data_IF_307692518785
#
_entry.id   IF_307692518785
#
_cell.length_a   1.000
_cell.length_b   1.000
_cell.length_c   1.000
_cell.angle_alpha   90.00
_cell.angle_beta   90.00
_cell.angle_gamma   90.00
#
_symmetry.space_group_name_H-M   'P 1'
#
loop_
_entity.id
_entity.type
_entity.pdbx_description
1 polymer ?
#
# COMPACT_ATOMS: atom_id res chain seq x y z
N UNK A 1 -17.25 18.30 -6.12
CA UNK A 1 -17.59 17.48 -4.78
C UNK A 1 -16.67 16.08 -4.94
N UNK A 2 -16.46 15.38 -4.01
CA UNK A 2 -16.05 14.24 -4.02
C UNK A 2 -16.78 12.92 -4.17
N UNK A 3 -16.52 11.90 -5.00
CA UNK A 3 -17.91 11.40 -5.62
C UNK A 3 -17.20 9.93 -5.26
N UNK A 4 -15.71 9.61 -5.17
CA UNK A 4 -14.73 8.32 -5.20
C UNK A 4 -13.61 8.61 -3.64
N UNK A 5 -13.04 7.54 -3.42
CA UNK A 5 -12.14 7.39 -2.33
C UNK A 5 -11.59 5.80 -3.16
N UNK A 6 -10.71 5.84 -3.17
CA UNK A 6 -9.77 5.07 -4.15
C UNK A 6 -8.99 4.55 -2.35
N UNK A 7 -8.51 3.34 -2.45
CA UNK A 7 -7.95 2.61 -1.18
C UNK A 7 -6.73 2.10 -1.78
N UNK A 8 -5.16 2.11 -1.52
CA UNK A 8 -3.92 1.22 -1.33
C UNK A 8 -4.81 -0.14 -0.30
N UNK A 9 -4.31 -1.25 -0.73
CA UNK A 9 -4.97 -2.46 0.69
C UNK A 9 -3.14 -3.11 1.33
N UNK A 10 -2.56 -3.09 1.15
CA UNK A 10 -1.70 -3.84 1.64
C UNK A 10 -1.05 -2.74 2.84
N UNK A 11 -0.96 -2.92 4.29
CA UNK A 11 -0.57 -2.01 5.34
C UNK A 11 -1.89 -0.86 5.42
N UNK A 12 -2.92 -0.91 4.44
CA UNK A 12 -4.03 0.36 4.73
C UNK A 12 -4.72 -0.46 4.95
N UNK A 13 -5.52 -1.41 4.38
CA UNK A 13 -6.93 -2.48 4.87
C UNK A 13 -6.46 -3.34 5.34
N UNK A 14 -5.62 -4.21 5.18
CA UNK A 14 -4.68 -5.29 5.40
C UNK A 14 -3.94 -5.12 6.11
N UNK A 15 -3.43 -5.69 7.15
CA UNK A 15 -2.71 -6.00 7.85
C UNK A 15 -1.61 -7.01 7.85
N UNK A 16 -0.16 -6.75 7.45
CA UNK A 16 0.32 -7.74 6.89
C UNK A 16 1.36 -7.82 7.82
N UNK A 17 1.35 -7.73 9.18
CA UNK A 17 2.54 -7.67 9.92
C UNK A 17 3.06 -9.52 10.17
N UNK A 18 2.36 -10.10 9.95
CA UNK A 18 2.82 -11.55 9.84
C UNK A 18 3.31 -11.72 8.40
N UNK A 19 2.93 -11.55 7.60
CA UNK A 19 3.09 -11.55 6.41
C UNK A 19 4.94 -11.00 5.95
N UNK A 20 5.02 -9.95 6.52
CA UNK A 20 6.34 -9.24 6.36
C UNK A 20 7.11 -9.97 7.32
N UNK A 21 7.01 -10.46 8.86
CA UNK A 21 7.89 -11.21 9.51
C UNK A 21 8.23 -12.31 8.86
N UNK A 22 7.37 -12.88 8.07
CA UNK A 22 7.90 -14.48 7.58
C UNK A 22 8.31 -13.80 6.01
N UNK A 23 8.29 -12.89 5.37
CA UNK A 23 9.10 -12.49 4.76
C UNK A 23 10.47 -12.28 5.03
N UNK A 24 10.56 -11.14 6.09
CA UNK A 24 12.01 -10.98 6.50
C UNK A 24 12.53 -12.56 6.54
N UNK A 25 12.27 -13.63 7.50
CA UNK A 25 12.62 -14.97 7.71
C UNK A 25 13.57 -15.03 6.45
N UNK A 26 12.49 -15.53 5.45
CA UNK A 26 12.67 -16.01 4.07
C UNK A 26 13.88 -15.67 3.54
N UNK A 27 14.00 -14.06 3.22
CA UNK A 27 15.14 -13.03 2.78
C UNK A 27 16.43 -13.58 3.81
N UNK A 28 16.19 -13.62 4.95
CA UNK A 28 17.66 -14.12 5.80
C UNK A 28 18.13 -15.70 5.37
N UNK A 29 17.15 -16.67 5.46
CA UNK A 29 17.33 -17.82 5.00
C UNK A 29 18.31 -17.80 3.91
N UNK A 30 17.34 -17.09 2.57
CA UNK A 30 18.22 -17.07 1.38
C UNK A 30 19.50 -16.45 1.40
N UNK A 31 19.91 -15.50 2.45
CA UNK A 31 21.22 -14.35 2.47
C UNK A 31 22.08 -15.30 3.06
N UNK A 32 21.94 -16.23 4.08
CA UNK A 32 22.89 -17.05 4.89
C UNK A 32 22.79 -17.92 3.88
N UNK A 33 22.68 -18.63 3.14
CA UNK A 33 22.80 -19.99 2.19
C UNK A 33 23.63 -19.08 1.59
N UNK A 34 23.67 -18.16 0.91
CA UNK A 34 24.77 -17.15 0.09
C UNK A 34 26.40 -17.16 0.87
N UNK A 35 25.96 -17.17 2.10
CA UNK A 35 27.24 -16.59 3.00
C UNK A 35 26.94 -15.56 3.62
N UNK A 36 25.88 -15.34 3.47
CA UNK A 36 25.65 -13.58 4.28
C UNK A 36 25.75 -14.11 5.95
N UNK A 37 25.98 -13.09 6.96
CA UNK A 37 25.85 -12.87 8.22
C UNK A 37 25.03 -12.08 8.49
N UNK A 38 23.93 -12.14 8.83
CA UNK A 38 22.92 -11.10 8.71
C UNK A 38 21.73 -11.61 10.12
N UNK A 39 21.36 -10.76 11.12
CA UNK A 39 20.70 -10.89 11.56
C UNK A 39 19.11 -10.21 11.70
N UNK A 40 18.04 -10.99 11.87
CA UNK A 40 16.43 -10.12 12.12
C UNK A 40 16.15 -8.98 12.16
N UNK A 41 17.00 -8.06 13.59
CA UNK A 41 17.16 -6.66 13.59
C UNK A 41 17.54 -6.15 12.64
N UNK A 42 18.98 -6.31 11.99
CA UNK A 42 19.77 -5.99 11.20
C UNK A 42 19.11 -5.47 9.43
N UNK A 43 18.26 -6.10 9.54
CA UNK A 43 17.73 -6.57 8.38
C UNK A 43 16.44 -5.65 8.40
N UNK A 44 15.71 -5.68 9.55
CA UNK A 44 14.21 -4.79 10.02
C UNK A 44 14.67 -2.95 9.66
N UNK A 45 16.25 -3.18 10.65
CA UNK A 45 16.64 -1.72 10.59
C UNK A 45 16.74 -0.91 9.86
N UNK A 46 16.95 -2.12 8.48
CA UNK A 46 17.71 -1.19 7.54
C UNK A 46 16.76 -1.35 6.57
N UNK A 47 14.99 -1.50 6.39
CA UNK A 47 13.97 -1.66 6.24
C UNK A 47 13.19 -0.33 6.79
N UNK A 48 13.26 -0.20 7.95
CA UNK A 48 12.93 1.39 9.07
C UNK A 48 13.75 2.21 7.94
N UNK A 49 15.20 2.28 7.66
CA UNK A 49 15.69 3.42 7.80
C UNK A 49 15.48 3.43 6.26
N UNK A 50 15.56 2.94 5.18
CA UNK A 50 14.68 2.93 3.82
C UNK A 50 13.58 3.49 3.66
N UNK A 51 12.33 3.33 4.63
CA UNK A 51 11.42 3.73 4.45
C UNK A 51 11.42 5.18 5.09
N UNK A 52 12.03 5.86 6.02
CA UNK A 52 12.07 6.79 6.58
C UNK A 52 12.89 8.12 5.77
N UNK A 53 13.54 7.49 4.65
CA UNK A 53 14.05 7.90 3.10
C UNK A 53 12.61 7.69 2.47
N UNK A 54 11.69 7.87 2.73
CA UNK A 54 10.48 7.40 1.20
C UNK A 54 10.66 6.86 0.33
N UNK A 55 11.96 5.71 0.29
CA UNK A 55 12.19 4.36 -0.28
C UNK A 55 11.23 3.35 -0.19
N UNK A 56 10.93 2.55 -1.45
CA UNK A 56 11.07 1.24 -1.01
C UNK A 56 11.57 0.31 -0.40
N UNK A 57 11.04 -0.11 1.02
CA UNK A 57 12.11 -0.28 2.40
C UNK A 57 12.25 -2.09 1.65
N UNK A 58 11.45 -2.55 0.81
CA UNK A 58 11.59 -3.82 0.64
C UNK A 58 12.78 -4.30 -0.70
N UNK A 59 12.46 -3.66 -1.52
CA UNK A 59 13.57 -3.73 -2.65
C UNK A 59 14.93 -2.90 -2.36
N UNK A 60 14.68 -1.68 -1.54
CA UNK A 60 15.92 -1.19 -1.33
C UNK A 60 16.65 -2.07 -0.56
N UNK A 61 15.79 -2.60 0.91
CA UNK A 61 16.71 -3.46 1.53
C UNK A 61 17.38 -4.88 0.78
N UNK A 62 16.56 -5.73 0.07
CA UNK A 62 17.02 -6.87 -0.75
C UNK A 62 18.14 -6.24 -1.54
N UNK A 63 18.21 -4.96 -2.34
CA UNK A 63 19.53 -4.49 -3.39
C UNK A 63 20.42 -4.48 -2.17
N UNK A 64 19.96 -3.82 -1.08
CA UNK A 64 21.59 -3.43 0.02
C UNK A 64 22.46 -4.80 0.35
N UNK A 65 21.26 -6.04 0.28
CA UNK A 65 22.35 -6.94 0.94
C UNK A 65 22.52 -8.17 -0.01
N UNK A 66 21.35 -7.90 -0.61
CA UNK A 66 21.89 -9.03 -1.86
C UNK A 66 22.51 -8.77 -2.97
N UNK A 67 23.52 -9.85 -3.54
CA UNK A 67 24.13 -9.97 -4.66
C UNK A 67 23.01 -9.90 -5.63
N UNK A 68 23.40 -9.42 -7.11
CA UNK A 68 22.46 -9.46 -7.98
C UNK A 68 22.38 -10.67 -8.95
N UNK A 69 22.47 -11.52 -8.13
CA UNK A 69 22.61 -12.99 -9.09
C UNK A 69 21.18 -13.77 -8.18
N UNK A 70 21.40 -13.42 -6.77
CA UNK A 70 20.04 -13.38 -6.22
C UNK A 70 19.05 -13.25 -6.08
N UNK A 71 17.58 -14.28 -6.53
CA UNK A 71 16.38 -13.76 -6.41
C UNK A 71 15.79 -13.67 -5.54
N UNK A 72 15.12 -12.12 -5.14
CA UNK A 72 14.47 -12.31 -3.93
C UNK A 72 12.68 -13.35 -3.63
N UNK A 73 12.87 -13.63 -2.49
CA UNK A 73 11.59 -14.79 -2.06
C UNK A 73 10.04 -13.83 -2.49
N UNK A 74 9.37 -14.68 -2.77
CA UNK A 74 7.72 -13.99 -3.43
C UNK A 74 7.17 -14.14 -1.79
N UNK A 75 6.43 -12.83 -1.79
CA UNK A 75 5.14 -12.78 -0.87
C UNK A 75 4.62 -14.60 -0.44
N UNK A 76 4.53 -14.69 1.06
CA UNK A 76 3.01 -15.07 1.16
C UNK A 76 2.03 -14.66 2.02
N UNK A 77 0.71 -14.25 0.95
CA UNK A 77 0.05 -13.68 1.77
C UNK A 77 -0.92 -14.25 2.50
N UNK A 78 -0.89 -15.29 2.66
CA UNK A 78 -1.83 -16.73 3.80
C UNK A 78 -2.01 -16.09 4.93
N UNK A 79 -0.91 -15.24 5.70
CA UNK A 79 -1.52 -14.64 6.74
C UNK A 79 -1.54 -12.96 7.41
N UNK A 80 -2.17 -13.10 6.03
CA UNK A 80 -2.77 -11.26 5.94
C UNK A 80 -3.89 -11.58 6.72
N UNK A 81 -4.30 -10.31 7.72
CA UNK A 81 -5.42 -10.29 8.05
C UNK A 81 -6.55 -8.98 7.79
N UNK A 82 -7.72 -8.51 7.72
CA UNK A 82 -7.81 -7.18 8.18
C UNK A 82 -7.34 -6.71 9.08
N UNK A 83 -7.42 -5.23 9.20
CA UNK A 83 -6.95 -4.45 9.95
C UNK A 83 -9.04 -4.18 10.83
N UNK A 84 -8.80 -4.03 12.48
CA UNK A 84 -10.11 -3.97 12.81
C UNK A 84 -11.04 -2.60 12.68
N UNK A 85 -12.23 -3.07 12.43
CA UNK A 85 -13.05 -1.94 11.74
C UNK A 85 -12.88 -1.91 10.22
N UNK A 86 -12.10 -2.64 9.44
CA UNK A 86 -12.13 -1.84 8.04
C UNK A 86 -13.32 -2.31 7.52
N UNK A 87 -14.14 -3.23 7.50
CA UNK A 87 -15.64 -3.79 7.19
C UNK A 87 -16.72 -2.84 7.39
N UNK A 88 -16.78 -2.34 8.43
CA UNK A 88 -17.62 -1.07 9.35
C UNK A 88 -17.50 -0.23 8.45
N UNK A 89 -16.25 0.02 8.52
CA UNK A 89 -15.50 1.89 7.87
C UNK A 89 -15.85 1.66 6.51
N UNK A 90 -15.93 0.72 5.05
CA UNK A 90 -16.39 0.69 4.12
C UNK A 90 -17.50 0.54 3.99
N UNK A 91 -18.46 0.37 4.79
CA UNK A 91 -19.83 -0.07 5.13
C UNK A 91 -20.45 1.39 5.27
N UNK A 92 -19.64 2.12 6.31
CA UNK A 92 -19.88 3.47 6.39
C UNK A 92 -20.18 4.06 4.85
N UNK A 93 -18.85 4.39 4.87
CA UNK A 93 -18.52 5.37 3.65
C UNK A 93 -18.96 5.18 2.19
N UNK A 94 -19.24 4.00 2.17
CA UNK A 94 -19.92 3.52 0.91
C UNK A 94 -21.12 3.74 0.43
N UNK A 95 -21.81 4.36 1.73
CA UNK A 95 -23.51 5.21 1.87
C UNK A 95 -23.55 6.45 1.10
N UNK A 96 -22.04 7.07 1.03
CA UNK A 96 -22.12 8.13 0.69
C UNK A 96 -20.94 8.52 -0.71
N UNK A 97 -19.86 7.83 -0.53
CA UNK A 97 -18.69 7.64 -1.81
C UNK A 97 -19.22 6.20 -2.55
N UNK A 98 -18.38 6.25 -4.03
CA UNK A 98 -18.18 5.39 -4.81
C UNK A 98 -16.45 5.01 -4.29
N UNK A 99 -16.72 2.89 -3.88
CA UNK A 99 -15.01 3.22 -3.54
C UNK A 99 -14.14 1.98 -4.72
N UNK A 100 -12.86 2.51 -4.47
CA UNK A 100 -12.25 2.01 -5.54
C UNK A 100 -10.83 1.38 -4.86
N UNK A 101 -10.38 0.21 -5.73
CA UNK A 101 -8.59 -0.18 -5.10
C UNK A 101 -7.64 0.48 -5.96
N UNK A 102 -6.29 0.66 -6.01
CA UNK A 102 -5.50 0.96 -6.88
C UNK A 102 -4.03 0.33 -6.12
N UNK A 103 -3.88 -1.20 -5.93
CA UNK A 103 -2.62 -1.70 -5.16
C UNK A 103 -1.81 -2.11 -6.35
N UNK A 104 -0.35 -1.94 -5.83
CA UNK A 104 0.80 -2.48 -6.59
C UNK A 104 0.75 -4.40 -5.77
N UNK A 105 0.47 -5.15 -6.36
CA UNK A 105 -0.27 -7.12 -6.45
C UNK A 105 0.44 -7.55 -7.97
N UNK A 106 1.13 -8.93 -7.02
CA UNK A 106 1.69 -9.75 -8.12
C UNK A 106 0.55 -10.57 -8.86
N UNK A 107 -0.56 -10.71 -8.22
CA UNK A 107 -1.40 -11.52 -8.54
C UNK A 107 -3.06 -11.54 -8.45
N UNK A 108 -3.93 -11.85 -8.93
CA UNK A 108 -5.02 -11.60 -8.84
C UNK A 108 -5.71 -11.27 -7.59
N UNK A 109 -5.72 -9.86 -7.37
CA UNK A 109 -6.47 -8.88 -6.46
C UNK A 109 -7.46 -9.06 -6.45
N UNK A 110 -8.60 -9.68 -7.07
CA UNK A 110 -9.80 -9.89 -7.08
C UNK A 110 -10.21 -10.94 -5.90
N UNK A 111 -9.52 -12.04 -6.36
CA UNK A 111 -9.36 -13.17 -4.98
C UNK A 111 -9.17 -13.07 -3.73
N UNK A 112 -8.22 -11.96 -3.64
CA UNK A 112 -7.25 -11.45 -2.57
C UNK A 112 -8.99 -10.73 -1.55
N UNK A 113 -9.91 -10.19 -2.61
CA UNK A 113 -10.97 -8.82 -2.01
C UNK A 113 -11.63 -9.73 -1.41
N UNK A 114 -11.89 -11.07 -2.55
CA UNK A 114 -13.29 -12.31 -2.31
C UNK A 114 -12.62 -13.04 -1.09
N UNK A 115 -11.22 -13.24 -0.97
CA UNK A 115 -10.93 -13.52 0.62
C UNK A 115 -11.24 -13.26 1.72
N UNK A 116 -11.32 -12.05 1.94
CA UNK A 116 -11.79 -11.04 2.88
C UNK A 116 -13.26 -10.51 2.63
N UNK A 117 -13.91 -10.60 1.67
CA UNK A 117 -15.28 -10.46 1.29
C UNK A 117 -15.18 -8.96 1.27
N UNK A 118 -14.62 -8.42 0.88
CA UNK A 118 -14.76 -6.74 0.72
C UNK A 118 -15.28 -6.52 -0.48
N UNK A 119 -14.64 -8.04 -1.66
CA UNK A 119 -15.09 -7.57 -3.15
C UNK A 119 -16.48 -6.48 -3.74
N UNK A 120 -17.71 -6.72 -2.85
CA UNK A 120 -19.01 -6.16 -3.24
C UNK A 120 -18.59 -4.40 -2.69
N UNK A 121 -17.71 -4.15 -2.16
CA UNK A 121 -17.75 -2.27 -1.99
C UNK A 121 -17.07 -1.90 -3.33
N UNK A 122 -16.35 -2.20 -3.57
CA UNK A 122 -15.62 -2.00 -4.71
C UNK A 122 -15.85 -1.54 -6.16
N UNK A 123 -16.53 -0.60 -6.82
CA UNK A 123 -16.86 -0.19 -7.93
C UNK A 123 -15.67 -0.22 -9.23
N UNK A 124 -14.29 0.35 -8.55
CA UNK A 124 -12.95 -0.04 -9.38
C UNK A 124 -12.17 -0.56 -8.57
N UNK A 125 -11.60 -1.92 -9.16
CA UNK A 125 -10.47 -2.38 -8.78
C UNK A 125 -9.27 -2.71 -9.86
N UNK A 126 -7.97 -1.62 -9.42
CA UNK A 126 -6.70 -2.12 -10.67
C UNK A 126 -5.61 -2.62 -9.32
N UNK A 127 -5.02 -3.33 -10.19
CA UNK A 127 -4.22 -4.22 -9.45
C UNK A 127 -2.79 -3.75 -10.67
N UNK A 128 -1.93 -3.80 -10.14
CA UNK A 128 -0.37 -3.87 -11.21
C UNK A 128 -0.44 -4.64 -12.13
N UNK A 129 -0.12 -5.80 -11.83
CA UNK A 129 -0.34 -6.66 -12.32
C UNK A 129 -1.19 -7.28 -13.77
N UNK A 130 -2.47 -6.38 -13.49
CA UNK A 130 -3.41 -6.39 -14.64
C UNK A 130 -3.35 -5.69 -15.43
N UNK A 131 -2.80 -4.23 -14.93
CA UNK A 131 -2.81 -3.33 -16.08
C UNK A 131 -1.24 -2.92 -16.54
N UNK A 132 -0.45 -3.76 -15.96
CA UNK A 132 0.96 -3.50 -16.56
C UNK A 132 1.86 -2.03 -15.89
N UNK A 133 1.19 -1.58 -15.19
CA UNK A 133 1.77 -0.48 -14.85
C UNK A 133 1.23 -0.10 -12.99
N UNK A 134 2.75 0.14 -12.41
CA UNK A 134 2.42 0.07 -10.94
C UNK A 134 3.03 1.52 -10.06
N UNK A 135 2.59 1.66 -9.22
CA UNK A 135 2.72 2.92 -8.14
C UNK A 135 4.09 2.72 -8.01
N UNK A 136 5.22 3.84 -7.63
CA UNK A 136 4.38 4.98 -7.87
C UNK A 136 4.06 6.15 -9.64
N UNK A 137 3.84 4.75 -10.71
CA UNK A 137 3.88 5.61 -11.82
C UNK A 137 2.22 6.02 -11.62
N UNK A 138 2.06 7.18 -12.43
CA UNK A 138 0.92 8.15 -12.32
C UNK A 138 -0.05 6.79 -13.21
N UNK A 139 0.38 6.53 -14.29
CA UNK A 139 -0.26 5.64 -15.39
C UNK A 139 -1.41 4.59 -14.30
N UNK A 140 -1.29 4.03 -13.88
CA UNK A 140 -2.19 3.29 -12.92
C UNK A 140 -3.16 4.40 -12.26
N UNK A 141 -2.94 5.00 -11.86
CA UNK A 141 -3.97 6.15 -10.94
C UNK A 141 -5.08 6.69 -12.20
N UNK A 142 -4.71 7.10 -13.11
CA UNK A 142 -5.29 7.28 -13.96
C UNK A 142 -6.11 6.40 -14.73
N UNK A 143 -5.41 5.47 -15.06
CA UNK A 143 -6.32 3.80 -15.71
C UNK A 143 -7.48 4.20 -14.58
N UNK A 144 -7.52 4.42 -13.18
CA UNK A 144 -8.38 4.04 -12.32
C UNK A 144 -9.53 4.95 -12.46
N UNK A 145 -9.28 6.45 -12.54
CA UNK A 145 -9.89 8.44 -12.49
C UNK A 145 -10.22 7.60 -13.93
N UNK A 146 -9.93 6.94 -14.82
CA UNK A 146 -10.89 6.44 -16.01
C UNK A 146 -12.10 5.53 -16.24
N UNK A 147 -11.69 4.55 -15.60
CA UNK A 147 -12.53 3.60 -15.16
C UNK A 147 -13.54 4.01 -14.44
N UNK A 148 -13.34 5.50 -13.65
CA UNK A 148 -14.31 5.80 -12.99
C UNK A 148 -15.25 6.79 -13.52
N UNK A 149 -14.74 7.37 -14.21
CA UNK A 149 -15.28 8.24 -15.42
C UNK A 149 -15.46 9.72 -14.29
N UNK A 150 -14.23 9.86 -13.58
CA UNK A 150 -13.78 11.32 -12.92
C UNK A 150 -12.81 11.77 -13.21
N UNK A 151 -12.60 13.24 -12.65
CA UNK A 151 -11.45 13.85 -12.53
C UNK A 151 -10.91 13.59 -11.52
N UNK A 152 -9.38 14.09 -11.38
CA UNK A 152 -8.84 13.49 -10.06
C UNK A 152 -9.13 14.98 -9.00
N UNK A 153 -9.38 15.78 -9.18
CA UNK A 153 -10.44 16.31 -8.07
C UNK A 153 -11.36 16.05 -7.26
N UNK A 154 -12.14 14.93 -8.25
CA UNK A 154 -13.54 14.56 -7.64
C UNK A 154 -12.86 13.22 -6.58
N UNK A 155 -11.95 12.57 -6.80
CA UNK A 155 -11.04 11.46 -6.40
C UNK A 155 -10.42 12.09 -4.61
N UNK A 156 -10.64 10.93 -3.64
CA UNK A 156 -9.85 10.66 -2.62
C UNK A 156 -9.03 9.94 -2.63
N UNK A 157 -7.62 9.40 -2.46
CA UNK A 157 -6.58 8.81 -2.50
C UNK A 157 -6.60 8.20 -0.81
N UNK A 158 -6.17 7.02 -0.11
CA UNK A 158 -6.02 6.52 1.26
C UNK A 158 -5.02 5.57 0.81
N UNK A 159 -3.74 5.59 1.64
CA UNK A 159 -2.97 5.00 1.65
C UNK A 159 -1.57 5.36 2.61
N UNK A 160 -0.56 4.38 2.88
CA UNK A 160 0.24 4.34 3.81
C UNK A 160 1.56 4.72 3.34
N UNK A 161 2.19 4.98 2.42
CA UNK A 161 3.27 4.79 1.97
C UNK A 161 2.88 6.51 1.00
N UNK A 162 3.89 7.45 1.52
CA UNK A 162 4.53 8.25 1.10
C UNK A 162 4.81 8.53 -0.15
N UNK A 163 6.16 8.14 -0.46
CA UNK A 163 6.53 7.76 -2.08
C UNK A 163 5.94 7.01 -3.19
N UNK A 164 5.05 5.97 -2.80
CA UNK A 164 4.04 5.08 -3.48
C UNK A 164 2.66 5.54 -3.64
N UNK A 165 2.05 6.57 -2.71
CA UNK A 165 0.21 6.88 -2.78
C UNK A 165 0.17 7.95 -2.61
N UNK A 166 0.80 8.66 -1.61
CA UNK A 166 0.59 10.32 -1.38
C UNK A 166 0.90 11.44 -2.23
N UNK A 167 2.20 11.08 -3.18
CA UNK A 167 3.29 11.84 -4.07
C UNK A 167 2.61 12.03 -5.38
N UNK A 168 2.00 10.63 -5.97
CA UNK A 168 1.34 10.42 -7.08
C UNK A 168 0.62 10.93 -6.99
N UNK A 169 -0.77 10.85 -6.33
CA UNK A 169 -1.85 10.80 -6.33
C UNK A 169 -2.32 12.27 -6.13
N UNK A 170 -1.28 13.20 -5.73
CA UNK A 170 -1.38 14.40 -4.79
C UNK A 170 -0.56 15.37 -5.99
N UNK A 171 0.21 14.51 -7.43
CA UNK A 171 0.51 14.73 -8.22
C UNK A 171 -0.64 15.29 -9.71
N UNK A 172 -1.64 14.60 -9.50
CA UNK A 172 -2.65 14.19 -10.28
C UNK A 172 -3.65 15.28 -9.90
N UNK A 173 -3.58 16.17 -8.48
CA UNK A 173 -4.38 16.75 -8.11
C UNK A 173 -6.19 15.95 -6.99
N UNK A 174 -5.81 14.50 -6.82
CA UNK A 174 -6.79 14.24 -5.81
C UNK A 174 -6.30 14.86 -4.28
N UNK A 175 -7.26 14.50 -3.77
CA UNK A 175 -7.03 14.59 -2.07
C UNK A 175 -6.49 13.15 -1.42
N UNK A 176 -5.71 13.32 -0.76
CA UNK A 176 -4.65 12.71 -0.20
C UNK A 176 -4.65 12.58 1.52
N UNK A 177 -5.21 11.17 1.81
CA UNK A 177 -5.40 10.88 3.19
C UNK A 177 -4.36 9.95 3.70
N UNK A 178 -3.38 9.81 4.20
CA UNK A 178 -2.39 9.17 4.45
C UNK A 178 -2.46 8.73 5.87
N UNK A 179 -2.52 7.36 6.08
CA UNK A 179 -2.66 6.55 6.96
C UNK A 179 -1.38 5.73 7.64
N UNK A 180 -1.20 6.31 8.74
CA UNK A 180 0.47 6.04 9.40
C UNK A 180 0.30 4.59 9.88
N UNK A 181 0.25 3.44 9.35
CA UNK A 181 0.49 1.72 9.81
C UNK A 181 1.53 1.61 8.83
N UNK A 182 1.59 -0.24 8.93
CA UNK A 182 2.72 -0.60 8.74
C UNK A 182 4.13 -0.01 8.46
N UNK A 183 5.07 0.12 7.72
CA UNK A 183 6.48 0.45 8.04
C UNK A 183 5.89 1.45 7.08
N UNK A 184 4.95 2.49 6.12
CA UNK A 184 4.64 3.68 5.88
C UNK A 184 4.58 4.51 7.29
N UNK A 185 4.30 4.35 8.43
CA UNK A 185 4.51 5.19 9.50
C UNK A 185 6.26 5.45 9.75
N UNK A 186 6.45 5.38 9.37
CA UNK A 186 7.98 5.42 9.48
C UNK A 186 8.37 6.88 8.23
N UNK A 187 7.39 6.81 7.15
CA UNK A 187 7.91 8.02 5.98
C UNK A 187 8.19 9.04 7.03
N UNK A 188 8.41 9.96 5.96
CA UNK A 188 8.65 11.34 6.32
C UNK A 188 7.93 11.93 4.96
N UNK A 189 6.59 12.93 5.60
CA UNK A 189 5.93 14.43 5.23
C UNK A 189 7.07 14.98 4.18
N UNK A 190 6.62 15.05 3.00
CA UNK A 190 7.49 15.81 2.08
C UNK A 190 6.89 17.07 1.61
N UNK A 191 7.61 18.45 1.95
CA UNK A 191 7.11 19.64 2.15
C UNK A 191 6.80 20.11 0.37
N UNK A 192 6.90 19.76 -0.35
CA UNK A 192 7.20 20.03 -1.89
C UNK A 192 5.07 19.46 -2.19
N UNK A 193 4.73 18.17 -1.50
CA UNK A 193 3.63 17.47 -1.54
C UNK A 193 3.35 17.10 -0.06
N UNK A 194 2.53 17.76 0.52
CA UNK A 194 2.04 18.00 1.77
C UNK A 194 0.89 16.86 1.71
N UNK A 195 0.42 15.95 2.39
CA UNK A 195 -0.74 15.07 2.62
C UNK A 195 -2.07 16.36 3.29
N UNK A 196 -3.02 15.93 2.60
CA UNK A 196 -4.43 16.94 2.99
C UNK A 196 -4.81 16.90 4.40
N UNK A 197 -4.70 15.00 4.75
CA UNK A 197 -4.80 14.40 5.92
C UNK A 197 -3.90 13.59 6.56
N UNK A 198 -3.66 13.23 7.67
CA UNK A 198 -2.85 12.48 8.10
C UNK A 198 -3.32 12.01 9.38
N UNK A 199 -3.64 10.39 9.23
CA UNK A 199 -3.87 9.81 10.13
C UNK A 199 -3.87 8.36 10.77
N UNK A 200 -3.88 8.38 12.18
CA UNK A 200 -3.51 6.74 12.61
C UNK A 200 -3.77 5.76 11.99
N UNK A 201 -5.05 5.75 11.54
CA UNK A 201 -5.63 3.81 11.21
C UNK A 201 -7.07 4.56 10.67
N UNK A 202 -7.53 3.53 9.57
CA UNK A 202 -8.96 3.64 8.81
C UNK A 202 -9.79 3.61 9.05
N UNK A 203 -10.37 3.57 10.24
CA UNK A 203 -11.57 3.66 11.39
C UNK A 203 -11.66 5.28 11.53
N UNK A 204 -10.32 6.52 11.82
CA UNK A 204 -10.50 7.57 11.92
C UNK A 204 -10.94 8.73 10.67
N UNK A 205 -11.13 7.64 9.35
CA UNK A 205 -11.79 8.68 8.10
C UNK A 205 -13.33 8.76 8.57
N UNK A 206 -14.11 8.27 9.11
CA UNK A 206 -14.99 8.11 9.66
C UNK A 206 -15.20 9.65 10.43
N UNK A 207 -14.23 10.33 10.50
CA UNK A 207 -13.97 11.66 11.65
C UNK A 207 -14.65 12.64 10.41
N UNK A 208 -13.82 12.63 9.59
CA UNK A 208 -13.41 13.79 8.53
C UNK A 208 -13.99 13.79 6.84
N UNK A 209 -14.68 12.49 6.77
CA UNK A 209 -15.66 12.24 5.51
C UNK A 209 -17.11 11.89 6.17
#
# INVERSE_FOLDING_TARGET
>A
MKQWIFFDLGSTLIDERETYHLFREHCLEVLCEAGHTLSLEEFEAKMIAFAKENKDPVKETWTFFAPSALSRPKWDHTKDILFQDVATVLGELSKSYRLGIIANQQENLAERLERFELGSYFGVVVGSADVGFSKPDLAIFEYALEKAGISPQEAIYVGDRIDNDMIPAKKLGMTTIWIRQGLGKYNQEIPAFPCDYILGKVSDLLKIL
#
